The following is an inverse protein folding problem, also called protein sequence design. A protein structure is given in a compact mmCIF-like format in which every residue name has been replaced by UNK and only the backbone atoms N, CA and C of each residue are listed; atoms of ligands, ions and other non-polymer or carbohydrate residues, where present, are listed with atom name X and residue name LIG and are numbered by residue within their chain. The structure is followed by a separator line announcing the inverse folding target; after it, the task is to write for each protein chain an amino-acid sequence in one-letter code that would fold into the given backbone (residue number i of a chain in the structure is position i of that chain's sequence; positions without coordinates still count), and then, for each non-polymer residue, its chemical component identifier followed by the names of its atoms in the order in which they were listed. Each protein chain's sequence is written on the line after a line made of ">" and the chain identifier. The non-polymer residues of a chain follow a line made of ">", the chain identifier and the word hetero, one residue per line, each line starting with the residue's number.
data_IF_956506308470
#
_entry.id   IF_956506308470
#
_cell.length_a   1.000
_cell.length_b   1.000
_cell.length_c   1.000
_cell.angle_alpha   90.00
_cell.angle_beta   90.00
_cell.angle_gamma   90.00
#
_symmetry.space_group_name_H-M   'P 1'
#
loop_
_entity.id
_entity.type
_entity.pdbx_description
1 polymer ?
#
# COMPACT_ATOMS: atom_id res chain seq x y z
N UNK A 1 -24.87 4.18 18.52
CA UNK A 1 -23.68 3.19 18.15
C UNK A 1 -22.44 2.99 18.68
N UNK A 2 -22.12 1.88 19.71
CA UNK A 2 -21.67 1.15 20.52
C UNK A 2 -20.52 1.43 20.07
N UNK A 3 -19.37 2.02 19.58
CA UNK A 3 -17.88 1.99 19.37
C UNK A 3 -16.87 1.15 20.20
N UNK A 4 -17.86 0.31 21.37
CA UNK A 4 -17.04 -0.56 22.48
C UNK A 4 -16.74 -1.88 21.48
N UNK A 5 -17.01 -2.26 20.46
CA UNK A 5 -17.04 -3.37 19.94
C UNK A 5 -16.20 -4.01 19.78
N UNK A 6 -14.99 -3.70 19.86
CA UNK A 6 -13.84 -4.19 19.49
C UNK A 6 -13.28 -5.50 20.48
N UNK A 7 -12.33 -6.54 20.38
CA UNK A 7 -12.13 -7.56 20.97
C UNK A 7 -11.19 -6.52 22.59
N UNK A 8 -10.42 -6.18 21.87
CA UNK A 8 -9.50 -5.44 23.10
C UNK A 8 -10.17 -3.95 23.27
N UNK A 9 -10.24 -3.59 24.56
CA UNK A 9 -11.14 -2.33 25.23
C UNK A 9 -10.01 -1.95 26.23
N UNK A 10 -10.26 -0.38 26.34
CA UNK A 10 -9.18 0.40 26.94
C UNK A 10 -8.57 0.70 26.66
N UNK A 11 -7.50 2.14 27.10
CA UNK A 11 -6.49 2.97 26.69
C UNK A 11 -5.19 1.59 26.76
N UNK A 12 -5.14 0.99 27.82
CA UNK A 12 -4.12 0.61 28.23
C UNK A 12 -3.88 -0.98 27.18
N UNK A 13 -4.98 -0.87 26.53
CA UNK A 13 -4.43 -2.21 25.64
C UNK A 13 -4.05 -1.52 24.42
N UNK A 14 -4.81 -0.42 23.89
CA UNK A 14 -4.26 -0.05 22.75
C UNK A 14 -2.59 -0.21 22.99
N UNK A 15 -2.27 0.98 23.88
CA UNK A 15 -1.00 1.26 23.87
C UNK A 15 0.13 0.08 24.05
N UNK A 16 -0.72 -0.87 24.19
CA UNK A 16 0.23 -2.30 24.51
C UNK A 16 0.58 -2.82 23.13
N UNK A 17 -0.65 -2.92 22.75
CA UNK A 17 -0.86 -3.31 21.01
C UNK A 17 0.00 -2.39 20.34
N UNK A 18 0.04 -0.81 20.10
CA UNK A 18 1.20 -0.16 19.28
C UNK A 18 2.43 -0.63 19.71
N UNK A 19 2.82 -1.21 21.46
CA UNK A 19 4.38 -1.57 21.43
C UNK A 19 4.42 -2.62 20.93
N UNK A 20 4.03 -3.93 21.43
CA UNK A 20 3.72 -5.22 20.68
C UNK A 20 3.96 -5.01 19.01
N UNK A 21 3.51 -4.06 18.61
CA UNK A 21 3.04 -4.42 17.26
C UNK A 21 4.16 -3.50 16.39
N UNK A 22 5.00 -2.52 17.07
CA UNK A 22 6.60 -1.55 16.85
C UNK A 22 8.08 -2.47 17.31
N UNK A 23 7.79 -3.36 18.28
CA UNK A 23 8.19 -4.55 18.66
C UNK A 23 8.66 -5.78 18.01
N UNK A 24 7.22 -6.46 17.22
CA UNK A 24 7.08 -7.02 16.18
C UNK A 24 7.78 -7.09 14.61
N UNK A 25 7.64 -5.62 14.33
CA UNK A 25 7.95 -4.80 13.05
C UNK A 25 9.93 -4.74 12.76
N UNK A 26 10.35 -4.13 14.26
CA UNK A 26 11.77 -4.37 14.54
C UNK A 26 12.21 -5.80 14.46
N UNK A 27 11.26 -6.95 15.45
CA UNK A 27 12.02 -8.30 15.22
C UNK A 27 11.81 -8.62 14.16
N UNK A 28 10.61 -8.36 12.99
CA UNK A 28 10.60 -9.18 11.87
C UNK A 28 11.36 -8.40 10.93
N UNK A 29 11.82 -7.24 10.81
CA UNK A 29 12.73 -6.48 9.98
C UNK A 29 14.48 -7.13 10.46
N UNK A 30 14.52 -7.07 11.83
CA UNK A 30 15.74 -8.24 11.95
C UNK A 30 15.73 -9.58 11.43
N UNK A 31 14.78 -10.41 11.59
CA UNK A 31 14.85 -11.46 11.04
C UNK A 31 14.48 -11.55 9.38
N UNK A 32 13.87 -10.92 9.05
CA UNK A 32 13.32 -10.98 7.70
C UNK A 32 14.51 -10.62 6.82
N UNK A 33 15.72 -9.81 6.99
CA UNK A 33 17.03 -9.56 6.28
C UNK A 33 17.48 -11.12 5.92
N UNK A 34 17.85 -11.92 7.07
CA UNK A 34 18.64 -13.21 7.02
C UNK A 34 17.83 -14.00 5.65
N UNK A 35 16.52 -14.17 5.22
CA UNK A 35 15.96 -14.81 4.81
C UNK A 35 16.16 -14.29 3.44
N UNK A 36 16.83 -15.14 1.60
CA UNK A 36 16.56 -14.75 1.55
C UNK A 36 17.13 -15.77 -0.03
N UNK A 37 17.40 -15.59 -1.37
CA UNK A 37 17.73 -16.69 -2.36
C UNK A 37 19.28 -17.74 -2.36
N UNK A 38 19.67 -16.69 -1.69
CA UNK A 38 21.29 -16.87 -1.08
C UNK A 38 21.50 -17.16 0.05
N UNK A 39 21.87 -18.15 0.71
CA UNK A 39 21.82 -18.19 2.20
C UNK A 39 23.29 -18.02 2.59
N UNK A 40 23.01 -16.89 3.40
CA UNK A 40 24.36 -15.94 4.27
C UNK A 40 24.06 -16.69 5.48
N UNK A 41 25.19 -16.69 6.43
CA UNK A 41 25.12 -16.83 8.03
C UNK A 41 24.61 -15.38 8.50
N UNK A 42 23.60 -15.80 9.70
CA UNK A 42 23.09 -15.07 10.39
C UNK A 42 23.83 -14.17 10.97
N UNK A 43 24.74 -14.42 11.72
CA UNK A 43 26.15 -13.38 12.06
C UNK A 43 26.97 -12.70 11.41
N UNK A 44 27.26 -13.08 9.65
CA UNK A 44 27.86 -12.49 8.92
C UNK A 44 26.70 -10.98 8.23
N UNK A 45 25.17 -11.68 8.36
CA UNK A 45 24.16 -10.53 7.65
C UNK A 45 24.11 -10.02 8.91
N UNK A 46 24.24 -9.34 10.39
CA UNK A 46 24.15 -8.88 11.45
C UNK A 46 25.82 -7.96 11.43
N UNK A 47 26.71 -8.42 11.44
CA UNK A 47 28.12 -7.50 11.10
C UNK A 47 28.13 -6.65 10.05
N UNK A 48 27.70 -6.93 8.68
CA UNK A 48 27.44 -6.26 7.52
C UNK A 48 26.51 -4.84 7.85
N UNK A 49 25.04 -4.95 8.69
CA UNK A 49 24.88 -3.64 8.94
C UNK A 49 25.41 -3.26 9.57
N UNK A 50 25.60 -3.54 10.82
CA UNK A 50 26.68 -3.02 12.02
C UNK A 50 27.91 -2.46 11.18
N UNK A 51 28.43 -2.57 10.32
CA UNK A 51 29.47 -1.97 9.65
C UNK A 51 28.88 -1.00 9.15
N UNK A 52 27.92 -0.80 7.77
CA UNK A 52 27.28 -0.29 7.01
C UNK A 52 26.91 1.61 7.86
N UNK A 53 25.90 0.84 8.91
CA UNK A 53 25.54 1.53 9.81
C UNK A 53 26.83 2.67 10.73
N UNK A 54 27.35 1.69 11.09
CA UNK A 54 28.76 2.27 11.98
C UNK A 54 29.90 3.32 10.95
N UNK A 55 29.88 2.94 9.92
CA UNK A 55 29.96 3.41 8.56
C UNK A 55 29.80 4.76 8.34
N UNK A 56 28.30 4.93 7.97
CA UNK A 56 27.78 5.94 7.93
C UNK A 56 27.68 7.05 9.07
N UNK A 57 28.03 6.49 10.51
CA UNK A 57 28.24 7.28 11.72
C UNK A 57 29.55 7.61 11.28
N UNK A 58 30.89 7.50 10.86
CA UNK A 58 31.98 7.92 10.79
C UNK A 58 32.78 7.09 11.53
N UNK A 59 32.29 6.26 12.35
CA UNK A 59 33.13 4.92 13.06
C UNK A 59 33.16 3.66 13.01
N UNK A 60 33.30 3.01 12.02
CA UNK A 60 33.36 1.83 11.29
C UNK A 60 33.78 0.83 12.19
N UNK A 61 33.15 -0.24 12.95
CA UNK A 61 32.81 -1.14 13.73
C UNK A 61 33.01 -2.59 12.98
N UNK A 62 34.29 -2.91 12.47
CA UNK A 62 34.56 -4.63 12.13
C UNK A 62 35.52 -4.33 10.70
N UNK A 63 35.68 -5.48 10.44
CA UNK A 63 36.84 -5.95 8.66
C UNK A 63 36.04 -4.97 7.50
N UNK A 64 37.08 -4.02 7.36
CA UNK A 64 36.05 -3.57 5.66
C UNK A 64 36.27 -4.03 4.86
N UNK A 65 37.30 -5.06 4.46
CA UNK A 65 37.58 -6.30 3.27
C UNK A 65 36.52 -7.26 3.49
N UNK A 66 36.15 -7.36 4.22
CA UNK A 66 34.78 -8.79 4.71
C UNK A 66 33.58 -8.48 4.82
N UNK A 67 33.20 -7.09 5.38
CA UNK A 67 31.70 -6.14 5.50
C UNK A 67 31.77 -4.67 4.91
N UNK A 68 32.76 -5.05 4.83
CA UNK A 68 32.39 -3.31 3.92
C UNK A 68 31.89 -3.00 2.36
N UNK A 69 32.68 -4.44 1.77
CA UNK A 69 32.57 -4.68 0.51
C UNK A 69 32.66 -6.21 -0.23
N UNK A 70 32.11 -6.29 -1.34
CA UNK A 70 31.85 -7.54 -1.91
C UNK A 70 30.57 -8.33 -1.89
N UNK A 71 30.41 -9.31 -2.69
CA UNK A 71 28.79 -9.64 -3.28
C UNK A 71 27.82 -9.85 -1.86
N UNK A 72 28.67 -10.02 -1.01
CA UNK A 72 27.54 -10.45 0.62
C UNK A 72 27.16 -8.79 1.09
N UNK A 73 28.10 -8.26 1.06
CA UNK A 73 27.85 -6.78 1.84
C UNK A 73 26.70 -6.34 0.83
N UNK A 74 26.64 -6.23 -0.24
CA UNK A 74 26.42 -5.72 -1.67
C UNK A 74 24.54 -6.46 -1.48
N UNK A 75 24.49 -7.81 -1.62
CA UNK A 75 23.33 -8.23 -1.12
C UNK A 75 22.23 -8.09 -0.22
N UNK A 76 23.07 -7.99 1.32
CA UNK A 76 22.68 -7.23 2.08
C UNK A 76 21.95 -6.29 2.05
N UNK A 77 23.09 -4.98 2.10
CA UNK A 77 22.86 -3.52 1.94
C UNK A 77 22.56 -2.90 1.17
N UNK A 78 22.19 -3.47 -0.38
CA UNK A 78 21.59 -3.18 -1.49
C UNK A 78 20.51 -3.75 -1.95
N UNK A 79 20.09 -4.67 -1.98
CA UNK A 79 19.27 -5.96 -2.34
C UNK A 79 18.26 -6.28 -0.94
N UNK A 80 18.68 -6.49 0.03
CA UNK A 80 17.93 -7.37 1.02
C UNK A 80 17.54 -5.93 1.79
N UNK A 81 18.10 -5.13 2.56
CA UNK A 81 17.05 -3.91 3.50
C UNK A 81 17.05 -2.97 2.71
N UNK A 82 16.97 -2.50 1.17
CA UNK A 82 16.19 -1.76 0.83
C UNK A 82 14.93 -2.47 0.70
N UNK A 83 14.82 -3.47 0.02
CA UNK A 83 13.73 -4.26 -0.45
C UNK A 83 13.05 -4.21 0.98
N UNK A 84 13.00 -4.84 2.21
CA UNK A 84 12.49 -4.53 3.05
C UNK A 84 11.62 -3.23 4.04
N UNK A 85 12.38 -1.77 3.86
CA UNK A 85 12.29 -0.94 3.89
C UNK A 85 10.97 -0.37 2.92
N UNK A 86 11.29 -0.70 1.70
CA UNK A 86 10.32 -0.62 0.73
C UNK A 86 8.95 -1.61 1.15
N UNK A 87 8.82 -2.49 1.36
CA UNK A 87 7.46 -3.41 2.26
C UNK A 87 7.04 -2.87 3.08
N UNK A 88 7.52 -2.19 4.25
CA UNK A 88 7.13 -1.66 5.56
C UNK A 88 6.39 -0.04 4.81
N UNK A 89 7.14 1.06 3.46
CA UNK A 89 6.42 2.06 3.07
C UNK A 89 5.09 1.67 2.44
N UNK A 90 5.38 0.88 1.65
CA UNK A 90 4.45 0.03 0.68
C UNK A 90 3.05 -0.21 1.10
N UNK A 91 3.68 -0.85 2.60
CA UNK A 91 2.45 -1.52 3.20
C UNK A 91 1.64 -0.99 4.37
N UNK A 92 2.49 0.50 4.92
CA UNK A 92 1.77 1.12 5.47
C UNK A 92 0.76 2.13 4.64
N UNK A 93 1.34 2.69 3.10
CA UNK A 93 0.56 3.46 2.73
C UNK A 93 -0.59 3.01 1.80
N UNK A 94 -0.68 1.49 1.55
CA UNK A 94 -1.92 0.80 1.61
C UNK A 94 -2.89 0.38 2.37
N UNK A 95 -2.60 0.49 3.19
CA UNK A 95 -3.44 0.28 4.54
C UNK A 95 -4.06 1.37 5.37
N UNK A 96 -3.13 2.51 4.64
CA UNK A 96 -3.75 3.91 5.22
C UNK A 96 -4.47 4.50 4.25
N UNK A 97 -4.55 4.06 2.79
CA UNK A 97 -5.36 4.26 2.01
C UNK A 97 -6.59 3.44 1.84
N UNK A 98 -6.70 1.97 2.04
CA UNK A 98 -7.54 1.05 2.79
C UNK A 98 -8.39 1.83 3.63
N UNK A 99 -7.63 2.09 5.09
CA UNK A 99 -8.52 2.81 6.17
C UNK A 99 -9.30 4.22 5.49
N UNK A 100 -8.90 4.86 4.81
CA UNK A 100 -9.77 6.05 4.39
C UNK A 100 -11.26 5.78 3.60
N UNK A 101 -10.33 5.43 2.41
CA UNK A 101 -11.59 4.40 1.61
C UNK A 101 -12.70 4.06 2.06
N UNK A 102 -12.52 3.11 3.03
CA UNK A 102 -14.01 2.54 3.78
C UNK A 102 -14.64 3.81 4.45
N UNK A 103 -13.78 4.33 5.04
CA UNK A 103 -14.73 5.75 5.60
C UNK A 103 -15.33 6.71 4.61
N UNK A 104 -14.93 6.91 3.48
CA UNK A 104 -15.23 8.02 2.45
C UNK A 104 -16.32 6.82 1.71
N UNK A 105 -16.20 5.84 1.07
CA UNK A 105 -17.25 4.86 1.13
C UNK A 105 -17.89 4.36 1.82
N UNK A 106 -18.20 4.82 3.34
CA UNK A 106 -18.71 3.81 3.97
C UNK A 106 -19.40 2.27 4.07
N UNK A 107 -18.29 1.31 3.50
CA UNK A 107 -18.04 0.13 3.25
C UNK A 107 -17.09 -0.37 3.60
N UNK A 108 -16.64 -1.08 4.25
CA UNK A 108 -15.67 -1.55 5.03
C UNK A 108 -15.17 -2.48 4.05
N UNK A 109 -15.69 -2.92 3.00
CA UNK A 109 -15.24 -3.83 1.60
C UNK A 109 -14.63 -2.80 0.74
N UNK A 110 -14.57 -1.68 0.73
CA UNK A 110 -13.78 -0.78 -0.55
C UNK A 110 -12.52 -0.89 -0.22
N UNK A 111 -12.17 -1.24 -1.40
CA UNK A 111 -10.39 -1.56 -1.70
C UNK A 111 -9.72 0.32 -2.56
N UNK A 112 -8.97 0.82 -1.80
CA UNK A 112 -8.00 2.02 -2.36
C UNK A 112 -8.24 2.21 -3.64
N UNK A 113 -8.04 0.70 -5.00
CA UNK A 113 -8.49 0.97 -6.08
C UNK A 113 -9.85 0.94 -6.73
N UNK A 114 -10.58 0.65 -5.85
CA UNK A 114 -12.26 0.93 -6.12
C UNK A 114 -12.48 2.22 -7.12
N UNK A 115 -11.73 3.67 -6.47
CA UNK A 115 -11.58 4.62 -7.71
C UNK A 115 -10.56 4.72 -8.77
N UNK A 116 -10.51 3.36 -9.42
CA UNK A 116 -10.03 3.42 -11.13
C UNK A 116 -8.08 3.36 -10.74
N UNK A 117 -8.07 3.84 -9.48
CA UNK A 117 -6.35 4.13 -9.64
C UNK A 117 -5.26 2.93 -9.85
N UNK A 118 -5.85 1.72 -9.32
CA UNK A 118 -5.10 0.69 -10.65
C UNK A 118 -5.12 0.51 -12.01
N UNK A 119 -6.66 0.67 -12.41
CA UNK A 119 -6.93 0.57 -14.04
C UNK A 119 -5.86 1.92 -14.37
N UNK A 120 -5.88 2.96 -13.98
CA UNK A 120 -5.15 4.32 -14.25
C UNK A 120 -3.69 4.00 -14.37
N UNK A 121 -3.23 3.53 -13.44
CA UNK A 121 -1.57 3.14 -13.41
C UNK A 121 -1.40 2.21 -14.29
N UNK A 122 -2.54 0.69 -14.22
CA UNK A 122 -1.63 0.03 -15.75
C UNK A 122 -1.83 0.50 -16.91
N UNK A 123 -2.43 1.76 -16.79
CA UNK A 123 -2.48 2.37 -18.05
C UNK A 123 -1.69 2.69 -18.79
N UNK A 124 -1.16 3.70 -17.34
CA UNK A 124 0.13 4.71 -17.28
C UNK A 124 0.93 3.83 -18.04
N UNK A 125 1.37 2.27 -17.18
CA UNK A 125 2.32 1.74 -17.43
C UNK A 125 2.43 0.84 -19.07
N UNK A 126 1.16 0.56 -19.03
CA UNK A 126 1.13 0.19 -20.47
C UNK A 126 1.35 0.99 -21.76
N UNK A 127 1.45 2.48 -21.19
CA UNK A 127 1.52 3.21 -22.68
C UNK A 127 3.27 3.39 -22.57
N UNK A 128 3.40 4.17 -21.15
CA UNK A 128 4.96 3.84 -21.16
C UNK A 128 5.76 2.81 -21.66
N UNK A 129 5.18 1.35 -21.08
CA UNK A 129 6.38 0.51 -21.98
C UNK A 129 5.59 -0.08 -23.44
N UNK A 130 4.91 0.07 -24.15
CA UNK A 130 4.58 -0.30 -25.27
C UNK A 130 4.79 0.67 -26.31
N UNK A 131 4.53 2.24 -25.73
CA UNK A 131 4.45 3.67 -26.90
C UNK A 131 5.89 4.32 -26.45
N UNK A 132 6.44 4.15 -25.38
CA UNK A 132 7.87 4.84 -24.21
C UNK A 132 7.43 6.34 -24.20
N UNK A 133 5.75 6.57 -23.85
CA UNK A 133 5.68 7.90 -22.63
C UNK A 133 6.24 7.54 -21.89
N UNK A 134 7.45 9.32 -21.82
CA UNK A 134 7.88 9.63 -20.65
C UNK A 134 9.26 9.07 -20.41
N UNK A 135 9.79 8.37 -22.03
CA UNK A 135 10.97 7.63 -22.01
C UNK A 135 11.93 8.61 -21.47
N UNK A 136 11.75 10.16 -21.84
CA UNK A 136 12.75 11.14 -21.38
C UNK A 136 12.71 11.62 -19.73
N UNK A 137 11.93 10.69 -18.99
CA UNK A 137 12.30 11.24 -17.55
C UNK A 137 13.23 10.16 -17.30
N UNK A 138 14.05 9.07 -17.65
CA UNK A 138 15.38 8.62 -17.47
C UNK A 138 14.81 7.35 -17.10
N UNK A 139 15.52 6.34 -16.19
CA UNK A 139 15.28 4.88 -15.93
C UNK A 139 14.08 4.56 -14.76
N UNK A 140 13.16 5.27 -14.22
CA UNK A 140 11.88 5.18 -13.09
C UNK A 140 11.03 5.83 -14.01
N UNK A 141 10.48 5.98 -15.68
CA UNK A 141 9.76 6.85 -16.31
C UNK A 141 8.36 6.01 -16.46
N UNK A 142 7.99 4.40 -16.53
CA UNK A 142 7.32 3.59 -16.33
C UNK A 142 6.69 3.94 -14.62
N UNK A 143 6.96 3.26 -13.74
CA UNK A 143 6.55 4.19 -12.79
C UNK A 143 6.15 5.77 -12.69
N UNK A 144 6.66 6.29 -13.11
CA UNK A 144 5.89 8.01 -12.81
C UNK A 144 4.75 7.85 -14.16
N UNK A 145 5.02 7.53 -14.91
CA UNK A 145 4.08 7.37 -15.62
C UNK A 145 2.21 6.72 -15.17
N UNK A 146 3.03 5.59 -15.05
CA UNK A 146 1.92 4.59 -14.09
C UNK A 146 1.44 5.67 -12.67
N UNK A 147 1.96 6.18 -11.93
CA UNK A 147 1.85 7.40 -10.94
C UNK A 147 0.76 8.28 -11.59
N UNK A 148 1.21 8.81 -12.89
CA UNK A 148 0.70 10.12 -13.02
C UNK A 148 -1.07 9.48 -13.47
N UNK A 149 -0.80 8.04 -14.49
CA UNK A 149 -2.87 7.59 -14.68
C UNK A 149 -3.07 7.23 -13.17
N UNK A 150 -2.32 7.09 -12.57
CA UNK A 150 -3.27 6.80 -10.96
C UNK A 150 -3.88 7.76 -10.83
N UNK A 151 -3.10 9.29 -10.44
CA UNK A 151 -3.75 10.57 -10.33
C UNK A 151 -4.38 10.51 -10.95
N UNK A 152 -4.42 11.01 -12.32
CA UNK A 152 -5.54 11.28 -13.32
C UNK A 152 -6.61 10.87 -13.35
N UNK A 153 -6.45 9.84 -13.27
CA UNK A 153 -7.93 8.83 -13.37
C UNK A 153 -8.45 9.19 -11.60
N UNK A 154 -8.00 9.26 -10.79
CA UNK A 154 -8.48 9.20 -9.21
C UNK A 154 -9.05 11.12 -9.56
N UNK A 155 -8.54 11.70 -9.88
CA UNK A 155 -9.23 13.03 -10.32
C UNK A 155 -10.14 13.03 -11.06
N UNK A 156 -10.27 12.38 -12.11
CA UNK A 156 -11.41 12.41 -13.03
C UNK A 156 -12.83 11.79 -12.26
N UNK A 157 -12.26 10.26 -11.57
CA UNK A 157 -13.38 10.36 -10.56
C UNK A 157 -14.25 11.24 -9.74
N UNK A 158 -13.08 11.93 -9.16
CA UNK A 158 -13.59 13.15 -8.13
C UNK A 158 -14.25 14.04 -9.24
N UNK A 159 -13.84 14.88 -10.50
CA UNK A 159 -14.50 15.48 -11.16
C UNK A 159 -16.07 14.71 -11.71
N UNK A 160 -15.96 13.70 -12.22
CA UNK A 160 -17.53 13.04 -12.45
C UNK A 160 -18.32 12.63 -11.95
N UNK A 161 -17.67 12.00 -10.46
CA UNK A 161 -19.04 12.09 -9.26
C UNK A 161 -19.21 13.81 -8.69
N UNK A 162 -18.60 14.92 -8.61
CA UNK A 162 -19.15 16.17 -8.41
C UNK A 162 -19.86 16.77 -9.83
N UNK A 163 -20.46 16.69 -11.09
CA UNK A 163 -21.54 16.45 -12.13
C UNK A 163 -22.78 16.24 -11.62
N UNK A 164 -23.62 17.43 -11.57
CA UNK A 164 -24.65 17.59 -10.90
C UNK A 164 -25.05 17.16 -9.54
N UNK A 165 -23.88 17.58 -8.66
CA UNK A 165 -23.91 18.07 -7.25
C UNK A 165 -22.85 17.42 -6.62
N UNK A 166 -22.93 17.19 -5.04
CA UNK A 166 -22.36 16.76 -4.15
C UNK A 166 -21.59 15.48 -4.27
N UNK A 167 -20.24 15.07 -4.74
CA UNK A 167 -20.12 13.83 -4.50
C UNK A 167 -20.43 13.02 -3.33
N UNK A 168 -21.70 11.49 -4.04
CA UNK A 168 -21.49 10.69 -3.07
C UNK A 168 -20.53 9.80 -2.93
N UNK A 169 -20.97 8.63 -2.25
CA UNK A 169 -20.12 6.98 -2.00
C UNK A 169 -20.57 6.55 -3.51
N UNK A 170 -22.12 6.25 -3.67
CA UNK A 170 -22.24 5.42 -5.18
C UNK A 170 -21.55 6.35 -5.83
N UNK A 171 -21.84 7.88 -6.52
CA UNK A 171 -21.40 8.89 -7.21
C UNK A 171 -19.48 8.28 -7.70
N UNK A 172 -19.29 8.19 -6.82
CA UNK A 172 -17.43 7.65 -6.62
C UNK A 172 -17.55 6.77 -7.01
N UNK A 173 -17.95 5.88 -6.64
CA UNK A 173 -17.92 4.14 -6.97
C UNK A 173 -18.69 3.96 -8.68
N UNK A 174 -19.62 4.49 -9.09
CA UNK A 174 -20.31 4.24 -10.21
C UNK A 174 -18.98 5.25 -11.11
N UNK A 175 -18.38 6.31 -11.12
CA UNK A 175 -17.66 7.39 -11.80
C UNK A 175 -15.94 5.88 -11.55
N UNK A 176 -15.55 5.63 -10.71
CA UNK A 176 -14.16 4.58 -10.32
C UNK A 176 -14.60 3.22 -11.67
N UNK A 177 -15.65 2.78 -11.79
CA UNK A 177 -16.38 1.83 -12.44
C UNK A 177 -15.66 2.19 -13.73
N UNK A 178 -16.28 2.77 -13.88
CA UNK A 178 -16.63 3.47 -15.58
C UNK A 178 -15.39 3.59 -16.43
N UNK A 179 -14.40 4.70 -15.11
CA UNK A 179 -13.20 5.12 -15.71
C UNK A 179 -12.09 3.70 -15.97
N UNK A 180 -12.38 2.97 -14.79
CA UNK A 180 -11.33 1.49 -14.53
C UNK A 180 -12.10 0.91 -16.48
N UNK A 181 -12.69 0.47 -16.73
CA UNK A 181 -13.44 -0.08 -17.41
C UNK A 181 -12.96 0.42 -18.91
N UNK A 182 -12.61 2.09 -18.99
CA UNK A 182 -12.26 2.73 -20.04
C UNK A 182 -10.80 2.27 -20.12
N UNK A 183 -10.41 2.88 -19.29
CA UNK A 183 -8.59 2.70 -18.83
C UNK A 183 -8.11 1.23 -19.31
N UNK A 184 -9.07 -0.14 -19.09
CA UNK A 184 -8.94 -0.95 -19.15
C UNK A 184 -9.07 -2.04 -20.73
N UNK A 185 -10.20 -0.95 -21.36
CA UNK A 185 -10.21 -1.02 -22.90
C UNK A 185 -9.12 -0.55 -24.04
N UNK A 186 -8.63 0.86 -23.48
CA UNK A 186 -7.79 1.36 -23.84
C UNK A 186 -6.47 1.05 -24.00
N UNK A 187 -5.75 0.13 -22.47
CA UNK A 187 -4.85 -1.01 -22.24
C UNK A 187 -4.57 -1.88 -22.89
N UNK A 188 -5.81 -2.83 -23.41
CA UNK A 188 -5.71 -3.98 -23.96
C UNK A 188 -6.33 -3.61 -25.45
N UNK A 189 -6.35 -2.16 -26.38
CA UNK A 189 -6.55 -1.95 -27.43
C UNK A 189 -5.04 -1.73 -27.54
N UNK A 190 -4.34 -0.79 -27.22
CA UNK A 190 -2.86 -0.42 -27.24
C UNK A 190 -1.84 -1.61 -27.33
N UNK A 191 -2.27 -3.31 -26.42
CA UNK A 191 -1.77 -4.29 -26.37
C UNK A 191 -2.01 -5.13 -27.87
N UNK A 192 -3.65 -4.83 -28.53
CA UNK A 192 -3.64 -5.39 -30.09
C UNK A 192 -2.98 -4.91 -30.87
N UNK A 193 -2.88 -3.28 -30.95
CA UNK A 193 -2.40 -2.70 -31.85
C UNK A 193 -1.16 -3.20 -32.21
N UNK A 194 -0.69 -2.62 -31.03
CA UNK A 194 1.00 -2.64 -30.88
C UNK A 194 1.95 -4.04 -30.22
N UNK A 195 0.87 -4.98 -31.25
CA UNK A 195 1.92 -6.83 -30.79
C UNK A 195 3.05 -6.65 -31.88
N UNK A 196 4.11 -5.83 -31.25
CA UNK A 196 4.95 -6.52 -32.51
C UNK A 196 6.19 -6.91 -31.55
N UNK A 197 6.38 -7.19 -29.96
CA UNK A 197 6.87 -8.06 -29.62
C UNK A 197 6.58 -9.13 -28.19
N UNK A 198 6.71 -10.04 -28.43
CA UNK A 198 6.37 -11.25 -27.03
C UNK A 198 6.88 -10.65 -25.92
N UNK A 199 8.12 -10.13 -25.54
CA UNK A 199 8.48 -9.53 -24.85
C UNK A 199 8.15 -8.21 -24.35
N UNK A 200 7.23 -7.59 -24.71
CA UNK A 200 6.61 -5.99 -23.99
C UNK A 200 5.46 -6.39 -23.54
N UNK A 201 4.43 -7.42 -24.05
CA UNK A 201 3.57 -8.19 -23.29
C UNK A 201 3.84 -8.66 -22.27
N UNK A 202 4.63 -9.41 -22.21
CA UNK A 202 4.86 -9.67 -21.16
C UNK A 202 5.88 -9.10 -19.66
N UNK A 203 6.30 -7.66 -20.37
CA UNK A 203 7.23 -6.64 -19.41
C UNK A 203 5.45 -5.76 -18.66
N UNK A 204 4.24 -6.06 -19.97
CA UNK A 204 3.37 -4.88 -18.72
C UNK A 204 2.45 -5.91 -17.80
N UNK A 205 2.42 -7.57 -18.24
CA UNK A 205 1.95 -8.63 -17.51
C UNK A 205 2.64 -8.61 -15.96
N UNK A 206 4.18 -8.59 -16.65
CA UNK A 206 4.96 -8.51 -14.96
C UNK A 206 4.85 -7.19 -14.25
N UNK A 207 5.09 -6.36 -14.48
CA UNK A 207 4.55 -5.13 -13.98
C UNK A 207 3.28 -4.92 -13.57
N UNK A 208 2.22 -5.57 -13.89
CA UNK A 208 0.80 -5.37 -13.00
C UNK A 208 0.89 -6.24 -12.18
N UNK A 209 1.64 -7.13 -12.16
CA UNK A 209 1.88 -7.92 -11.00
C UNK A 209 2.45 -7.36 -9.82
N UNK A 210 3.07 -6.62 -9.81
CA UNK A 210 3.92 -5.83 -8.64
C UNK A 210 4.91 -7.01 -8.45
N UNK A 211 6.10 -5.75 -7.74
CA UNK A 211 7.31 -6.32 -7.31
C UNK A 211 8.31 -5.49 -6.72
N UNK A 212 9.06 -5.70 -5.62
CA UNK A 212 9.96 -5.22 -5.10
C UNK A 212 11.05 -5.13 -4.85
N UNK A 213 11.44 -6.00 -6.01
CA UNK A 213 12.92 -6.33 -6.70
C UNK A 213 13.57 -5.03 -6.90
N UNK A 214 12.79 -3.72 -7.77
CA UNK A 214 13.35 -2.32 -7.52
C UNK A 214 13.72 -1.71 -6.67
N UNK A 215 13.55 -1.88 -5.66
CA UNK A 215 14.08 -1.33 -4.43
C UNK A 215 15.38 -0.35 -4.44
N UNK A 216 16.02 0.83 -4.11
CA UNK A 216 16.41 1.04 -3.94
C UNK A 216 16.51 1.91 -2.70
N UNK A 217 17.57 2.57 -1.81
CA UNK A 217 17.53 3.57 -0.62
C UNK A 217 17.23 4.69 -1.19
N UNK A 218 17.29 5.89 -2.40
CA UNK A 218 16.59 6.63 -2.69
C UNK A 218 15.47 6.67 -2.67
N UNK A 219 14.33 5.81 -3.49
CA UNK A 219 13.35 5.31 -3.76
C UNK A 219 12.47 5.67 -2.47
N UNK A 220 12.66 4.24 -1.63
CA UNK A 220 12.40 3.88 -0.91
C UNK A 220 12.54 5.16 0.76
N UNK A 221 13.58 5.95 0.63
CA UNK A 221 13.06 7.19 1.94
C UNK A 221 12.08 7.83 1.34
N UNK A 222 12.05 8.24 -0.33
CA UNK A 222 10.60 9.00 -0.12
C UNK A 222 9.16 8.32 0.11
N UNK A 223 9.41 6.93 -0.43
CA UNK A 223 7.84 6.33 0.01
C UNK A 223 7.77 5.90 1.52
N UNK A 224 8.58 5.59 2.21
CA UNK A 224 8.40 5.89 3.88
C UNK A 224 8.12 7.34 4.21
N UNK A 225 9.02 8.56 3.91
CA UNK A 225 8.65 9.17 3.97
C UNK A 225 6.93 9.63 3.75
N UNK A 226 6.54 9.56 2.68
CA UNK A 226 5.18 9.83 2.06
C UNK A 226 4.35 8.69 3.03
N UNK A 227 4.85 7.70 3.50
CA UNK A 227 4.07 6.95 4.21
C UNK A 227 3.80 7.60 5.46
N UNK A 228 5.08 7.89 6.32
CA UNK A 228 4.63 7.95 7.61
C UNK A 228 4.00 9.31 7.90
N UNK A 229 4.43 10.88 6.37
CA UNK A 229 3.30 11.75 6.62
C UNK A 229 2.26 11.92 6.42
N UNK A 230 1.85 10.63 5.74
CA UNK A 230 0.55 10.79 5.29
C UNK A 230 -0.39 9.59 6.37
N UNK A 231 0.34 9.03 7.53
CA UNK A 231 -0.22 8.29 8.31
C UNK A 231 -0.55 9.09 9.86
N UNK A 232 0.75 10.12 9.89
CA UNK A 232 0.57 11.47 10.77
C UNK A 232 -0.83 12.12 10.08
N UNK A 233 -0.55 12.88 9.16
CA UNK A 233 -2.34 13.58 8.52
C UNK A 233 -3.31 12.89 8.41
N UNK A 234 -3.35 11.67 8.33
CA UNK A 234 -4.58 11.12 8.51
C UNK A 234 -4.96 11.02 9.96
N UNK A 235 -4.01 10.51 10.94
CA UNK A 235 -4.40 10.50 12.10
C UNK A 235 -4.45 11.25 12.80
N UNK A 236 -4.41 13.14 12.57
CA UNK A 236 -4.53 14.23 12.98
C UNK A 236 -6.05 14.18 12.95
N UNK A 237 -6.50 13.64 11.52
CA UNK A 237 -8.32 13.59 10.75
C UNK A 237 -8.90 12.84 11.91
N UNK A 238 -8.75 12.06 13.03
CA UNK A 238 -9.66 10.64 13.24
C UNK A 238 -11.19 10.82 13.39
N UNK A 239 -11.06 12.38 14.12
CA UNK A 239 -12.58 13.13 14.12
C UNK A 239 -13.16 13.42 13.16
N UNK A 240 -13.19 13.60 11.80
CA UNK A 240 -12.95 13.96 10.92
C UNK A 240 -13.89 12.56 10.28
N UNK A 241 -12.42 11.60 10.14
CA UNK A 241 -12.89 10.23 9.74
C UNK A 241 -14.14 9.22 10.43
N UNK A 242 -14.31 10.01 11.32
CA UNK A 242 -15.19 9.26 12.35
C UNK A 242 -16.54 9.82 11.78
N UNK A 243 -16.67 11.26 11.77
CA UNK A 243 -17.90 11.62 11.04
C UNK A 243 -18.28 11.36 10.09
N UNK A 244 -17.49 10.67 9.15
CA UNK A 244 -17.91 10.18 7.48
C UNK A 244 -18.86 8.53 7.93
N UNK A 245 -18.60 8.14 8.90
CA UNK A 245 -18.84 6.85 9.26
C UNK A 245 -20.57 7.29 9.71
N UNK A 246 -20.91 8.44 9.97
CA UNK A 246 -21.97 8.79 10.72
C UNK A 246 -23.10 8.95 9.67
N UNK A 247 -22.20 9.87 8.27
CA UNK A 247 -23.02 10.15 7.36
C UNK A 247 -22.99 11.42 7.30
N UNK A 248 -23.13 11.98 5.90
CA UNK A 248 -23.10 13.33 5.73
C UNK A 248 -24.47 14.21 6.80
N UNK A 249 -25.64 13.77 6.60
CA UNK A 249 -26.65 14.62 7.36
C UNK A 249 -26.43 15.09 9.23
N UNK A 250 -25.80 13.01 9.93
CA UNK A 250 -25.55 13.73 11.02
C UNK A 250 -24.07 14.93 11.01
N UNK A 251 -22.90 15.01 10.22
CA UNK A 251 -21.72 15.33 10.13
C UNK A 251 -22.26 17.19 9.51
N UNK A 252 -23.71 17.65 9.08
CA UNK A 252 -23.77 18.92 8.95
C UNK A 252 -24.76 19.26 10.42
N UNK A 253 -25.40 18.91 10.96
CA UNK A 253 -26.16 19.25 12.42
C UNK A 253 -24.84 18.83 13.32
N UNK A 254 -23.74 18.40 13.31
CA UNK A 254 -22.60 18.53 13.91
C UNK A 254 -21.85 19.87 13.36
N UNK A 255 -22.07 20.81 12.27
CA UNK A 255 -21.30 21.55 12.00
C UNK A 255 -20.01 21.53 11.06
N UNK A 256 -20.10 20.44 10.45
CA UNK A 256 -18.96 19.75 9.94
C UNK A 256 -19.26 19.79 8.50
N UNK A 257 -18.74 20.06 7.16
CA UNK A 257 -19.15 20.22 6.02
C UNK A 257 -18.01 18.69 5.31
N UNK A 258 -18.36 17.52 5.40
CA UNK A 258 -17.73 16.45 4.75
C UNK A 258 -17.59 16.21 3.42
N UNK A 259 -17.96 17.40 2.62
CA UNK A 259 -17.66 17.41 1.10
C UNK A 259 -16.23 17.99 0.78
N UNK A 260 -15.89 18.81 1.26
CA UNK A 260 -14.28 18.92 1.47
C UNK A 260 -12.92 18.46 1.70
N UNK A 261 -13.52 17.90 2.90
CA UNK A 261 -12.93 16.92 3.43
C UNK A 261 -12.85 15.87 2.26
N UNK A 262 -13.67 15.39 2.09
CA UNK A 262 -13.95 13.48 1.33
C UNK A 262 -12.99 13.96 -0.04
N UNK A 263 -13.18 15.00 -0.76
CA UNK A 263 -11.95 15.94 -1.67
C UNK A 263 -10.87 15.89 -1.14
N UNK A 264 -9.95 16.20 -0.15
CA UNK A 264 -9.37 16.15 0.37
C UNK A 264 -8.37 14.72 0.61
N UNK A 265 -9.49 14.14 1.40
CA UNK A 265 -8.72 12.75 1.76
C UNK A 265 -8.51 12.11 0.35
N UNK A 266 -9.17 11.81 -0.68
CA UNK A 266 -9.42 10.91 -1.42
C UNK A 266 -7.99 11.73 -2.37
N UNK A 267 -7.48 12.71 -2.50
CA UNK A 267 -6.24 13.26 -3.25
C UNK A 267 -5.35 12.84 -2.53
N UNK A 268 -5.68 12.92 -0.96
CA UNK A 268 -4.12 12.54 -0.23
C UNK A 268 -3.99 10.58 -0.35
N UNK A 269 -5.19 9.98 -0.35
CA UNK A 269 -5.12 8.75 -0.74
C UNK A 269 -4.40 8.04 -1.37
N UNK A 270 -4.95 8.38 -2.60
CA UNK A 270 -4.44 8.59 -4.17
C UNK A 270 -3.05 9.02 -4.43
N UNK A 271 -2.47 9.88 -3.62
CA UNK A 271 -1.40 10.19 -3.45
C UNK A 271 0.21 9.23 -2.86
N UNK A 272 -0.74 8.26 -2.08
CA UNK A 272 -0.32 7.26 -1.01
C UNK A 272 -0.23 6.12 -1.93
N UNK A 273 -1.27 5.83 -2.44
CA UNK A 273 -2.00 4.45 -3.73
C UNK A 273 -0.63 4.98 -4.74
N UNK A 274 -0.67 6.23 -5.17
CA UNK A 274 0.37 6.48 -6.20
C UNK A 274 2.09 6.42 -6.49
N UNK A 275 2.47 6.74 -5.09
CA UNK A 275 3.32 6.64 -4.91
C UNK A 275 3.99 4.58 -4.43
N UNK A 276 3.07 4.35 -4.05
CA UNK A 276 3.01 2.97 -3.83
C UNK A 276 3.31 2.25 -5.11
N UNK A 277 2.53 2.17 -5.91
CA UNK A 277 2.33 1.80 -7.67
C UNK A 277 3.52 2.29 -8.21
N UNK A 278 4.07 3.64 -7.97
CA UNK A 278 5.39 4.16 -8.60
C UNK A 278 6.61 3.17 -8.50
N UNK A 279 6.85 2.87 -7.13
CA UNK A 279 7.66 1.83 -6.47
C UNK A 279 7.72 0.36 -6.75
N UNK A 280 6.13 -0.20 -6.49
CA UNK A 280 6.24 -1.13 -6.65
C UNK A 280 5.41 -2.36 -7.15
N UNK A 281 4.64 -1.47 -8.48
CA UNK A 281 3.39 -1.58 -9.15
C UNK A 281 2.16 -1.58 -8.32
N UNK A 282 1.23 -2.27 -8.87
CA UNK A 282 -0.24 -2.91 -8.51
C UNK A 282 0.07 -3.79 -7.39
N UNK A 283 -0.37 -3.69 -6.29
CA UNK A 283 -0.28 -5.04 -5.00
C UNK A 283 -1.54 -4.82 -4.68
N UNK A 284 -3.04 -5.80 -4.85
CA UNK A 284 -3.96 -5.87 -4.29
C UNK A 284 -4.20 -6.35 -2.66
N UNK A 285 -5.27 -6.60 -2.37
CA UNK A 285 -5.32 -6.79 -0.66
C UNK A 285 -5.47 -5.74 0.37
N UNK A 286 -3.87 -5.90 0.29
CA UNK A 286 -3.43 -5.13 1.68
C UNK A 286 -4.52 -4.09 2.48
N UNK A 287 -5.31 -2.85 1.24
CA UNK A 287 -5.83 -1.57 1.89
C UNK A 287 -6.82 -2.35 2.13
N UNK A 288 -7.82 -3.29 1.54
CA UNK A 288 -8.94 -4.11 1.85
C UNK A 288 -9.08 -5.20 3.01
N UNK A 289 -7.71 -5.97 3.53
CA UNK A 289 -7.97 -6.90 4.22
C UNK A 289 -7.31 -6.62 5.80
N UNK A 290 -6.65 -6.12 5.77
CA UNK A 290 -5.69 -5.18 6.94
C UNK A 290 -6.57 -4.20 7.80
N UNK A 291 -7.38 -3.30 7.41
CA UNK A 291 -8.58 -2.25 8.02
C UNK A 291 -8.81 -3.05 8.49
N UNK A 292 -9.81 -3.82 7.84
CA UNK A 292 -10.77 -4.83 8.16
C UNK A 292 -10.69 -5.77 9.61
N UNK A 293 -9.37 -6.33 9.55
CA UNK A 293 -8.89 -6.90 10.66
C UNK A 293 -8.76 -6.26 11.86
N UNK A 294 -8.27 -5.24 11.98
CA UNK A 294 -7.75 -4.15 12.18
C UNK A 294 -9.34 -3.49 13.29
N UNK A 295 -10.21 -3.09 12.57
CA UNK A 295 -11.66 -2.82 13.10
C UNK A 295 -12.36 -3.55 13.90
N UNK A 296 -12.14 -5.40 13.29
CA UNK A 296 -12.22 -6.49 14.52
C UNK A 296 -12.19 -6.54 15.34
N UNK A 297 -10.58 -6.30 15.63
CA UNK A 297 -9.68 -6.33 16.42
C UNK A 297 -10.24 -5.17 17.54
N UNK A 298 -10.18 -4.21 17.31
CA UNK A 298 -9.98 -2.46 17.79
C UNK A 298 -11.05 -1.86 17.94
N UNK A 299 -12.01 -2.02 17.34
CA UNK A 299 -13.57 -1.60 16.47
C UNK A 299 -13.48 -0.20 15.20
N UNK A 300 -13.97 0.70 15.23
CA UNK A 300 -14.20 1.35 14.10
C UNK A 300 -13.41 2.71 14.59
N UNK A 301 -12.95 3.26 15.62
CA UNK A 301 -12.45 4.61 16.15
C UNK A 301 -11.00 4.94 15.58
N UNK A 302 -11.26 5.76 14.43
CA UNK A 302 -10.19 6.29 13.44
C UNK A 302 -8.89 6.33 14.43
N UNK A 303 -9.15 7.05 15.61
CA UNK A 303 -8.02 7.36 16.32
C UNK A 303 -7.05 5.98 17.18
N UNK A 304 -7.70 5.28 16.70
CA UNK A 304 -6.71 3.71 16.52
C UNK A 304 -6.57 2.86 15.54
N UNK A 305 -7.78 3.06 14.60
CA UNK A 305 -7.39 2.00 14.00
C UNK A 305 -6.41 2.62 12.75
N UNK A 306 -5.67 3.97 12.59
CA UNK A 306 -4.48 4.41 11.73
C UNK A 306 -3.97 3.75 12.19
N UNK A 307 -3.09 3.72 12.99
CA UNK A 307 -1.90 3.71 13.85
C UNK A 307 -1.68 1.94 13.56
N UNK A 308 -2.56 1.51 13.96
CA UNK A 308 -2.30 0.20 14.16
C UNK A 308 -2.61 -0.60 12.91
N UNK A 309 -3.44 -0.13 11.88
CA UNK A 309 -3.29 -0.70 10.47
C UNK A 309 -2.25 -0.16 9.32
N UNK A 310 -1.70 0.83 9.97
CA UNK A 310 0.00 1.29 9.44
C UNK A 310 1.01 0.13 9.78
N UNK A 311 0.70 0.09 10.81
CA UNK A 311 2.19 -1.15 11.70
C UNK A 311 2.10 -2.47 10.72
N UNK A 312 0.58 -2.79 10.95
CA UNK A 312 0.12 -4.18 10.78
C UNK A 312 0.29 -4.54 8.95
N UNK A 313 0.33 -3.33 8.43
CA UNK A 313 0.44 -3.29 6.81
C UNK A 313 1.39 -3.22 6.69
N UNK A 314 2.53 -2.84 7.34
CA UNK A 314 4.10 -2.96 7.23
C UNK A 314 4.58 -4.46 7.48
N UNK A 315 4.02 -4.92 8.50
CA UNK A 315 4.07 -6.13 9.02
C UNK A 315 4.26 -6.83 7.93
N UNK A 316 3.19 -6.96 7.62
CA UNK A 316 2.16 -8.18 6.62
C UNK A 316 3.08 -8.05 4.77
N UNK A 317 3.29 -6.76 4.77
CA UNK A 317 3.54 -6.99 3.47
C UNK A 317 5.34 -7.08 3.30
N UNK A 318 5.90 -6.90 4.70
CA UNK A 318 7.44 -7.68 4.80
C UNK A 318 7.19 -8.66 4.86
N UNK A 319 6.38 -9.96 5.22
CA UNK A 319 6.43 -11.10 5.22
C UNK A 319 5.51 -11.70 3.90
N UNK A 320 5.05 -10.95 3.31
CA UNK A 320 4.71 -11.85 1.60
C UNK A 320 6.06 -11.23 1.08
N UNK A 321 6.90 -10.68 1.23
CA UNK A 321 7.84 -10.16 0.57
C UNK A 321 9.10 -10.94 0.99
N UNK A 322 9.13 -11.33 1.85
CA UNK A 322 10.08 -12.79 2.46
C UNK A 322 9.32 -13.98 2.13
N UNK A 323 8.38 -14.32 1.45
CA UNK A 323 7.36 -15.64 1.19
C UNK A 323 7.56 -15.41 -0.18
N UNK A 324 7.43 -14.74 -1.07
CA UNK A 324 8.02 -14.42 -2.35
C UNK A 324 9.43 -15.29 -2.42
N UNK A 325 10.18 -15.34 -2.29
CA UNK A 325 11.42 -15.28 -2.23
C UNK A 325 11.67 -16.22 -1.91
N UNK A 326 10.89 -17.02 -0.95
CA UNK A 326 11.42 -18.33 -0.36
C UNK A 326 10.78 -19.57 -0.14
N UNK A 327 9.50 -19.05 -1.36
CA UNK A 327 8.52 -20.40 -0.90
C UNK A 327 9.05 -21.01 -2.29
N UNK A 328 9.61 -20.67 -3.52
CA UNK A 328 10.10 -21.44 -4.75
C UNK A 328 11.22 -21.10 -5.06
N UNK A 329 11.95 -22.33 -4.81
CA UNK A 329 13.66 -21.86 -5.06
C UNK A 329 13.78 -21.83 -6.81
N UNK A 330 14.88 -20.51 -6.60
CA UNK A 330 15.22 -20.42 -7.93
C UNK A 330 14.16 -19.14 -8.49
N UNK A 331 13.15 -18.90 -8.24
CA UNK A 331 11.83 -18.17 -8.94
C UNK A 331 11.14 -17.19 -7.68
N UNK A 332 10.99 -16.20 -8.20
CA UNK A 332 10.11 -15.14 -7.55
C UNK A 332 8.94 -14.77 -7.87
N UNK A 333 7.86 -15.75 -6.88
CA UNK A 333 6.48 -14.76 -6.64
C UNK A 333 6.46 -13.32 -6.64
N UNK A 334 5.54 -13.11 -7.91
CA UNK A 334 5.06 -11.81 -7.92
C UNK A 334 4.14 -11.38 -7.04
N UNK A 335 4.63 -9.89 -5.77
CA UNK A 335 3.97 -9.95 -4.66
C UNK A 335 2.17 -10.18 -4.52
N UNK A 336 1.81 -8.84 -5.85
CA UNK A 336 0.62 -9.03 -5.64
C UNK A 336 -0.08 -10.31 -5.70
N UNK A 337 0.50 -10.93 -6.69
CA UNK A 337 0.07 -12.58 -6.63
C UNK A 337 -0.07 -13.15 -4.99
N UNK A 338 0.72 -13.36 -4.67
CA UNK A 338 1.16 -13.54 -3.07
C UNK A 338 -0.32 -13.04 -2.37
N UNK A 339 -0.16 -11.91 -2.33
CA UNK A 339 -1.11 -10.81 -1.22
C UNK A 339 -2.68 -11.26 -1.87
N UNK A 340 -3.04 -11.43 -2.95
CA UNK A 340 -4.17 -12.15 -3.62
C UNK A 340 -4.43 -13.35 -3.01
N UNK A 341 -3.38 -14.44 -3.05
CA UNK A 341 -3.81 -15.61 -2.95
C UNK A 341 -4.25 -15.64 -0.84
N UNK A 342 -3.37 -14.90 -0.61
CA UNK A 342 -3.44 -14.60 0.98
C UNK A 342 -4.45 -14.22 1.22
N UNK A 343 -5.17 -13.06 0.51
CA UNK A 343 -5.98 -11.95 1.28
C UNK A 343 -7.22 -12.78 0.71
N UNK A 344 -7.66 -13.23 -0.26
CA UNK A 344 -9.22 -13.15 -0.83
C UNK A 344 -9.39 -14.36 0.24
N UNK A 345 -8.31 -15.12 0.38
CA UNK A 345 -9.37 -16.29 1.24
C UNK A 345 -9.74 -16.19 3.02
N UNK A 346 -8.75 -15.57 3.27
CA UNK A 346 -8.73 -14.21 4.65
C UNK A 346 -9.81 -13.58 4.68
N UNK A 347 -10.21 -12.75 3.35
CA UNK A 347 -11.27 -11.78 3.26
C UNK A 347 -12.70 -12.90 2.98
N UNK A 348 -12.87 -13.64 2.43
CA UNK A 348 -14.13 -14.48 2.23
C UNK A 348 -14.28 -15.22 3.54
N UNK A 349 -13.09 -15.56 4.68
CA UNK A 349 -13.45 -16.08 6.04
C UNK A 349 -14.08 -15.29 7.00
N UNK A 350 -13.51 -14.08 6.73
CA UNK A 350 -14.28 -13.05 7.37
C UNK A 350 -15.13 -12.72 7.11
N UNK A 351 -15.58 -12.84 5.55
CA UNK A 351 -17.01 -11.92 4.97
C UNK A 351 -18.12 -13.15 5.45
N UNK A 352 -17.60 -14.17 5.76
CA UNK A 352 -18.45 -15.57 6.06
C UNK A 352 -18.89 -15.38 7.75
N UNK A 353 -17.91 -15.00 8.54
CA UNK A 353 -18.39 -14.61 9.71
C UNK A 353 -19.16 -13.91 10.54
N UNK A 354 -19.42 -12.95 9.88
CA UNK A 354 -20.21 -11.96 10.69
C UNK A 354 -21.41 -11.42 9.93
N UNK A 355 -21.88 -10.73 10.31
CA UNK A 355 -23.39 -9.41 9.43
C UNK A 355 -22.47 -8.02 9.42
N UNK A 356 -22.50 -8.20 8.12
CA UNK A 356 -21.95 -6.78 7.87
C UNK A 356 -22.67 -5.61 7.64
N UNK A 357 -22.31 -4.40 8.17
CA UNK A 357 -23.16 -3.10 8.24
C UNK A 357 -21.80 -1.86 8.78
N UNK A 358 -21.61 -0.88 8.74
CA UNK A 358 -21.47 0.08 9.60
C UNK A 358 -22.89 0.53 9.89
N UNK A 359 -23.27 -0.44 11.00
CA UNK A 359 -24.71 -0.33 11.71
C UNK A 359 -25.67 0.11 11.59
N UNK A 360 -26.29 -0.91 11.16
CA UNK A 360 -27.94 -1.10 10.82
C UNK A 360 -28.54 -2.11 11.06
N UNK A 361 -29.34 -2.08 12.07
CA UNK A 361 -30.20 -3.37 12.46
C UNK A 361 -30.93 -4.35 11.12
N UNK A 362 -30.77 -5.05 11.44
CA UNK A 362 -31.63 -6.31 11.74
C UNK A 362 -30.94 -7.53 11.49
#
# INVERSE_FOLDING_TARGET
>A
MDLKNGVFHGRPAYWLAILVLLAGLLLSLLWAVTFGSVDLKMGDVYRVILYKVTEALHFPVGDSEVYGSGSMSDIVWFVRLPRLVLAIGVGMALALAGVVMQAIVKNPLADPYVLGVSSGASLGATLAILVGVGSFLGSGYVGLVAFAGAFLVSMGVIALANIGGRATSVKLILAGTALSAICAAVSIFFLYVINTSSGALEAVVRWTMGSLAAASWDTNLWMLAVSVLGALFFWTQYRTLNLMLLGDEAAVTLGTDLHRWRIVYLLAASLLVGFAVYTAGIIGFVGLVIPHMVRILFGTDHKKLIPISALLGAIFLLWSDVLCRVVLPGKEIPIGVLTALVGAPVFIYLMARKKYGFGGGD
#
